data_IF_302053004494
#
_entry.id   IF_302053004494
#
_cell.length_a   1.000
_cell.length_b   1.000
_cell.length_c   1.000
_cell.angle_alpha   90.00
_cell.angle_beta   90.00
_cell.angle_gamma   90.00
#
_symmetry.space_group_name_H-M   'P 1'
#
loop_
_entity.id
_entity.type
_entity.pdbx_description
1 polymer ?
#
# COMPACT_ATOMS: atom_id res chain seq x y z
N UNK A 1 -9.11 2.74 -10.37
CA UNK A 1 -8.14 2.92 -9.30
C UNK A 1 -7.27 4.02 -9.20
N UNK A 2 -6.71 4.31 -8.13
CA UNK A 2 -5.68 5.79 -7.46
C UNK A 2 -4.55 4.89 -6.54
N UNK A 3 -3.48 5.27 -6.82
CA UNK A 3 -2.45 4.55 -5.68
C UNK A 3 -1.23 5.97 -5.08
N UNK A 4 -1.56 5.88 -3.83
CA UNK A 4 -0.93 7.02 -3.09
C UNK A 4 0.43 6.41 -3.01
N UNK A 5 1.43 6.92 -3.64
CA UNK A 5 2.80 6.01 -3.20
C UNK A 5 3.87 7.14 -2.93
N UNK A 6 4.67 6.81 -1.83
CA UNK A 6 5.96 7.80 -1.54
C UNK A 6 7.14 6.82 -0.90
N UNK A 7 7.81 7.64 -0.51
CA UNK A 7 8.71 7.10 0.89
C UNK A 7 8.22 6.53 2.02
N UNK A 8 9.45 5.86 2.61
CA UNK A 8 9.20 4.99 3.59
C UNK A 8 8.84 6.07 4.89
N UNK A 9 9.45 6.91 4.71
CA UNK A 9 9.26 8.34 5.91
C UNK A 9 7.22 8.92 5.50
N UNK A 10 7.12 9.04 4.24
CA UNK A 10 5.76 9.02 4.20
C UNK A 10 5.41 8.17 5.12
N UNK A 11 5.21 7.43 5.23
CA UNK A 11 3.92 6.46 6.56
C UNK A 11 4.14 6.48 7.86
N UNK A 12 5.03 7.66 8.18
CA UNK A 12 4.95 7.88 9.64
C UNK A 12 3.92 8.51 9.84
N UNK A 13 3.24 8.27 11.31
CA UNK A 13 1.92 8.65 11.58
C UNK A 13 1.64 10.32 10.90
N UNK A 14 2.64 11.08 10.76
CA UNK A 14 1.87 12.54 10.49
C UNK A 14 2.66 12.58 8.90
N UNK A 15 2.68 11.54 8.44
CA UNK A 15 3.49 11.60 6.59
C UNK A 15 2.09 11.59 6.42
N UNK A 16 2.26 11.52 4.92
CA UNK A 16 0.88 11.68 3.91
C UNK A 16 0.50 10.08 3.99
N UNK A 17 0.92 9.56 3.84
CA UNK A 17 0.27 7.29 3.75
C UNK A 17 0.33 7.24 4.84
N UNK A 18 0.87 7.56 6.41
CA UNK A 18 0.23 7.59 7.70
C UNK A 18 -1.06 8.39 8.06
N UNK A 19 -1.33 9.60 7.64
CA UNK A 19 -2.44 10.40 7.63
C UNK A 19 -3.53 9.70 6.41
N UNK A 20 -3.19 9.27 5.08
CA UNK A 20 -4.65 8.32 4.49
C UNK A 20 -4.49 7.22 5.38
N UNK A 21 -3.71 6.69 5.57
CA UNK A 21 -3.93 4.78 6.62
C UNK A 21 -4.81 5.16 7.80
N UNK A 22 -4.40 5.80 8.47
CA UNK A 22 -5.43 6.08 9.50
C UNK A 22 -6.80 6.69 8.97
N UNK A 23 -7.25 6.97 8.03
CA UNK A 23 -8.61 7.37 6.85
C UNK A 23 -9.61 6.55 6.97
N UNK A 24 -10.26 5.83 7.54
CA UNK A 24 -10.82 4.40 6.97
C UNK A 24 -11.87 4.84 5.73
N UNK A 25 -12.25 5.67 5.50
CA UNK A 25 -13.15 6.23 4.36
C UNK A 25 -11.86 6.12 3.27
N UNK A 26 -11.04 6.61 3.43
CA UNK A 26 -9.59 6.90 2.20
C UNK A 26 -9.13 5.19 1.72
N UNK A 27 -8.95 4.67 2.98
CA UNK A 27 -8.65 3.26 2.83
C UNK A 27 -8.91 2.16 1.64
N UNK A 28 -10.49 2.59 2.11
CA UNK A 28 -11.46 1.69 1.54
C UNK A 28 -11.96 1.68 -0.29
N UNK A 29 -11.04 2.97 -0.60
CA UNK A 29 -10.84 3.04 -2.22
C UNK A 29 -9.88 3.29 -2.59
N UNK A 30 -8.84 3.67 -1.79
CA UNK A 30 -7.64 3.90 -2.26
C UNK A 30 -6.15 2.87 -1.63
N UNK A 31 -5.28 2.51 -2.62
CA UNK A 31 -4.09 1.89 -2.50
C UNK A 31 -3.15 2.82 -1.77
N UNK A 32 -2.47 1.86 -0.83
CA UNK A 32 -0.81 3.23 -0.25
C UNK A 32 0.51 2.26 -0.80
N UNK A 33 1.62 2.89 -1.11
CA UNK A 33 2.75 2.23 -1.18
C UNK A 33 3.83 3.01 -0.60
N UNK A 34 4.58 2.28 0.18
CA UNK A 34 5.36 3.40 1.22
C UNK A 34 6.97 3.16 0.78
N UNK A 35 7.44 2.60 -0.43
CA UNK A 35 8.66 2.20 -0.79
C UNK A 35 8.98 2.77 -2.02
N UNK A 36 8.63 3.20 -2.63
CA UNK A 36 8.35 3.74 -3.83
C UNK A 36 9.40 4.31 -4.55
N UNK A 37 10.70 4.78 -4.03
CA UNK A 37 11.79 4.95 -3.73
C UNK A 37 12.40 3.77 -4.47
N UNK A 38 12.07 2.64 -4.25
CA UNK A 38 12.43 0.84 -4.54
C UNK A 38 12.24 0.38 -5.83
N UNK A 39 13.13 0.10 -6.67
CA UNK A 39 12.40 -0.95 -7.53
C UNK A 39 11.24 -1.93 -7.33
N UNK A 40 11.05 -2.61 -6.17
CA UNK A 40 10.41 -3.44 -5.63
C UNK A 40 8.68 -2.63 -5.50
N UNK A 41 9.24 -1.10 -4.74
CA UNK A 41 7.83 -0.70 -4.61
C UNK A 41 6.88 0.26 -5.72
N UNK A 42 8.13 0.24 -6.55
CA UNK A 42 7.40 0.67 -8.10
C UNK A 42 6.91 -0.63 -8.69
N UNK A 43 7.19 -1.47 -8.68
CA UNK A 43 6.09 -3.05 -8.58
C UNK A 43 4.69 -3.22 -8.22
N UNK A 44 5.57 -2.98 -6.89
CA UNK A 44 4.53 -2.89 -5.75
C UNK A 44 3.02 -2.07 -5.98
N UNK A 45 3.06 -0.85 -6.69
CA UNK A 45 2.57 0.10 -7.18
C UNK A 45 1.57 -0.48 -8.31
N UNK A 46 1.83 -0.67 -9.53
CA UNK A 46 1.71 -1.26 -10.59
C UNK A 46 0.45 -2.62 -9.99
N UNK A 47 1.22 -3.34 -9.30
CA UNK A 47 0.38 -4.07 -8.45
C UNK A 47 -1.02 -3.67 -8.12
N UNK A 48 -1.02 -2.80 -6.76
CA UNK A 48 -2.36 -2.35 -5.58
C UNK A 48 -2.94 -1.63 -7.14
N UNK A 49 -2.58 -0.79 -8.06
CA UNK A 49 -3.26 -0.30 -9.24
C UNK A 49 -3.97 -1.41 -9.66
N UNK A 50 -3.19 -2.29 -10.32
CA UNK A 50 -4.22 -3.80 -10.72
C UNK A 50 -5.51 -4.38 -10.05
N UNK A 51 -5.02 -4.03 -9.15
CA UNK A 51 -5.76 -5.23 -7.35
C UNK A 51 -6.88 -3.94 -7.65
N UNK A 52 -6.81 -2.82 -7.63
CA UNK A 52 -8.22 -1.70 -7.69
C UNK A 52 -8.98 -2.03 -8.79
N UNK A 53 -8.28 -2.02 -9.76
CA UNK A 53 -9.35 -2.29 -11.22
C UNK A 53 -9.96 -3.81 -10.86
N UNK A 54 -9.41 -4.22 -10.24
CA UNK A 54 -11.00 -5.79 -9.60
C UNK A 54 -11.32 -5.28 -8.70
N UNK A 55 -11.34 -4.23 -8.22
CA UNK A 55 -12.58 -3.72 -6.34
C UNK A 55 -11.72 -4.39 -5.43
N UNK A 56 -10.34 -4.15 -5.22
CA UNK A 56 -9.61 -4.31 -3.97
C UNK A 56 -8.86 -2.91 -3.61
N UNK A 57 -8.39 -2.69 -2.33
CA UNK A 57 -7.47 -1.99 -1.93
C UNK A 57 -6.56 -2.26 -0.57
N UNK A 58 -5.09 -1.61 -0.60
CA UNK A 58 -4.29 -2.38 0.13
C UNK A 58 -3.67 -1.41 0.67
N UNK A 59 -2.81 -1.47 1.51
CA UNK A 59 -1.55 -0.66 2.11
C UNK A 59 -0.63 -1.23 1.94
N UNK A 60 0.77 -1.57 1.20
CA UNK A 60 2.14 -2.29 0.83
C UNK A 60 3.06 -1.21 1.28
N UNK A 61 3.70 -2.26 1.71
CA UNK A 61 5.41 -1.60 1.30
C UNK A 61 6.33 -2.49 2.65
N UNK A 62 7.01 -1.56 3.44
CA UNK A 62 8.01 -2.09 4.27
C UNK A 62 7.42 -1.34 5.67
N UNK A 63 6.86 -0.53 6.01
CA UNK A 63 6.58 0.50 6.92
C UNK A 63 5.64 -0.52 8.20
N UNK A 64 5.70 -0.04 9.52
CA UNK A 64 4.64 -1.08 10.13
C UNK A 64 3.54 -1.09 10.10
N UNK A 65 3.00 -0.20 9.46
CA UNK A 65 1.14 0.36 9.02
C UNK A 65 0.63 -0.31 7.80
N UNK A 66 1.76 -1.09 6.78
CA UNK A 66 1.71 -2.04 5.56
C UNK A 66 0.98 -3.43 6.05
N UNK A 67 -0.33 -3.78 5.77
CA UNK A 67 -0.73 -5.29 5.17
C UNK A 67 0.29 -6.10 5.07
N UNK A 68 1.33 -5.78 3.68
CA UNK A 68 1.97 -6.75 3.23
C UNK A 68 2.89 -6.09 2.25
N UNK A 69 4.11 -6.52 1.84
CA UNK A 69 4.82 -5.79 1.13
C UNK A 69 4.48 -5.83 -0.38
N UNK A 70 3.31 -6.83 -0.47
CA UNK A 70 2.72 -6.60 -2.03
C UNK A 70 1.43 -6.94 -1.99
N UNK A 71 0.56 -6.51 -2.89
CA UNK A 71 -0.53 -7.36 -3.34
C UNK A 71 -0.57 -8.71 -3.73
N UNK A 72 -1.57 -9.48 -3.22
CA UNK A 72 -1.07 -11.00 -2.87
C UNK A 72 0.10 -11.83 -2.40
N UNK A 73 0.95 -10.69 -1.82
CA UNK A 73 1.69 -11.06 -0.73
C UNK A 73 1.67 -11.50 0.39
N UNK A 74 1.08 -12.30 0.80
CA UNK A 74 0.33 -12.52 2.39
C UNK A 74 1.14 -13.75 3.06
N UNK A 75 1.21 -14.45 4.21
CA UNK A 75 1.18 -15.18 4.57
C UNK A 75 0.68 -16.37 4.16
N UNK A 76 1.05 -17.63 4.12
CA UNK A 76 0.92 -18.17 3.23
C UNK A 76 -0.56 -19.03 4.00
N UNK A 77 -1.34 -18.98 3.44
CA UNK A 77 -2.30 -19.48 4.52
C UNK A 77 -2.14 -21.24 3.68
N UNK A 78 -2.61 -21.96 5.08
CA UNK A 78 -1.50 -23.40 5.14
C UNK A 78 -2.68 -24.45 4.22
N UNK A 79 -2.18 -25.10 3.69
CA UNK A 79 -2.60 -26.25 3.52
C UNK A 79 -2.74 -27.46 4.00
#
# INVERSE_FOLDING_TARGET
>A
GAVLAGDAGSADGTGALGVVRADTSATSILSTVDNADTSAGRVSAILALKEQLDGGAGRYGIAGNAQAPAPGVGAPTGN
#
